data_IF_830119953359
#
_entry.id   IF_830119953359
#
_cell.length_a   1.000
_cell.length_b   1.000
_cell.length_c   1.000
_cell.angle_alpha   90.00
_cell.angle_beta   90.00
_cell.angle_gamma   90.00
#
_symmetry.space_group_name_H-M   'P 1'
#
loop_
_entity.id
_entity.type
_entity.pdbx_description
1 polymer ?
#
# COMPACT_ATOMS: atom_id res chain seq x y z
N UNK A 1 -9.55 1.90 23.47
CA UNK A 1 -9.49 2.52 22.25
C UNK A 1 -10.77 1.95 21.74
N UNK A 2 -11.45 3.48 21.24
CA UNK A 2 -13.18 3.53 20.76
C UNK A 2 -12.92 2.39 19.30
N UNK A 3 -14.07 2.15 19.10
CA UNK A 3 -14.99 1.10 18.52
C UNK A 3 -14.44 1.59 16.83
N UNK A 4 -13.27 2.19 16.35
CA UNK A 4 -12.14 2.84 15.01
C UNK A 4 -12.85 1.38 13.91
N UNK A 5 -13.39 2.07 12.86
CA UNK A 5 -14.09 1.44 11.73
C UNK A 5 -13.44 1.66 10.79
N UNK A 6 -12.97 1.24 9.52
CA UNK A 6 -12.70 1.25 8.25
C UNK A 6 -13.45 1.56 7.38
N UNK A 7 -14.18 2.32 6.74
CA UNK A 7 -15.26 2.70 5.80
C UNK A 7 -15.06 2.46 4.78
N UNK A 8 -15.62 2.04 3.61
CA UNK A 8 -15.51 2.24 2.46
C UNK A 8 -14.96 3.86 1.85
N UNK A 9 -15.84 4.49 2.49
CA UNK A 9 -15.81 5.71 1.61
C UNK A 9 -14.11 6.05 2.43
N UNK A 10 -13.54 5.87 3.14
CA UNK A 10 -12.32 5.92 3.68
C UNK A 10 -11.43 5.71 2.63
N UNK A 11 -11.64 4.24 2.50
CA UNK A 11 -10.47 3.78 1.22
C UNK A 11 -10.72 4.47 0.06
N UNK A 12 -11.78 4.85 -0.63
CA UNK A 12 -11.85 5.46 -1.67
C UNK A 12 -11.39 6.55 -1.67
N UNK A 13 -11.32 8.01 -0.36
CA UNK A 13 -10.47 8.75 -0.47
C UNK A 13 -9.12 8.38 -0.47
N UNK A 14 -8.68 7.67 0.61
CA UNK A 14 -7.01 6.41 0.28
C UNK A 14 -6.91 6.95 -1.25
N UNK A 15 -7.42 5.89 -1.65
CA UNK A 15 -7.15 5.61 -3.22
C UNK A 15 -6.71 6.97 -4.48
N UNK A 16 -8.29 7.76 -4.06
CA UNK A 16 -8.35 9.01 -4.72
C UNK A 16 -6.84 10.45 -4.25
N UNK A 17 -6.40 9.87 -2.80
CA UNK A 17 -5.42 10.80 -2.11
C UNK A 17 -4.05 10.26 -3.26
N UNK A 18 -4.01 8.49 -2.44
CA UNK A 18 -2.68 7.93 -3.77
C UNK A 18 -2.67 8.28 -5.13
N UNK A 19 -3.66 8.45 -5.51
CA UNK A 19 -3.37 8.31 -7.19
C UNK A 19 -3.34 9.71 -7.51
N UNK A 20 -3.58 10.82 -6.69
CA UNK A 20 -3.05 12.34 -6.86
C UNK A 20 -1.85 12.84 -6.93
N UNK A 21 -0.68 11.67 -6.08
CA UNK A 21 0.51 11.65 -5.35
C UNK A 21 1.21 11.82 -7.10
N UNK A 22 2.03 12.67 -6.77
CA UNK A 22 3.56 12.74 -7.51
C UNK A 22 3.65 11.58 -8.14
N UNK A 23 4.16 11.13 -9.72
CA UNK A 23 4.93 9.88 -10.18
C UNK A 23 6.59 10.03 -9.61
N UNK A 24 6.68 9.05 -9.28
CA UNK A 24 7.87 8.88 -8.72
C UNK A 24 8.62 7.51 -9.67
N UNK A 25 9.98 7.83 -9.83
CA UNK A 25 10.49 6.39 -10.73
C UNK A 25 10.61 5.13 -9.71
N UNK A 26 10.26 4.01 -10.86
CA UNK A 26 10.98 2.77 -10.20
C UNK A 26 10.20 2.17 -9.79
N UNK A 27 10.56 1.09 -8.47
CA UNK A 27 9.80 -0.03 -7.94
C UNK A 27 8.72 1.17 -6.86
N UNK A 28 8.71 1.90 -6.23
CA UNK A 28 8.03 2.86 -5.68
C UNK A 28 6.56 3.43 -6.76
N UNK A 29 6.40 3.36 -7.85
CA UNK A 29 5.48 3.53 -8.62
C UNK A 29 4.85 2.12 -8.60
N UNK A 30 5.62 0.79 -8.88
CA UNK A 30 4.43 -0.08 -8.79
C UNK A 30 4.19 -0.84 -7.78
N UNK A 31 4.36 -0.22 -6.73
CA UNK A 31 3.62 -0.64 -5.57
C UNK A 31 2.74 0.47 -5.08
N UNK A 32 2.84 1.71 -5.56
CA UNK A 32 1.51 2.80 -5.14
C UNK A 32 0.50 1.53 -6.04
N UNK A 33 0.78 1.54 -7.29
CA UNK A 33 -0.54 1.16 -8.01
C UNK A 33 -0.93 -0.22 -7.63
N UNK A 34 -0.29 -0.92 -6.81
CA UNK A 34 -0.42 -2.34 -6.54
C UNK A 34 -1.00 -2.47 -4.99
N UNK A 35 -0.86 -1.39 -3.93
CA UNK A 35 -1.65 -0.44 -3.09
C UNK A 35 -2.97 -0.03 -3.58
N UNK A 36 -3.39 0.68 -4.78
CA UNK A 36 -4.64 1.15 -5.17
C UNK A 36 -5.36 -0.46 -5.54
N UNK A 37 -4.85 -1.04 -6.41
CA UNK A 37 -5.38 -2.65 -6.79
C UNK A 37 -5.61 -3.24 -5.89
N UNK A 38 -4.89 -3.14 -4.54
CA UNK A 38 -5.06 -4.34 -3.58
C UNK A 38 -6.67 -3.49 -2.81
N UNK A 39 -6.82 -2.15 -2.77
CA UNK A 39 -7.86 -1.02 -2.13
C UNK A 39 -9.05 -1.27 -2.73
N UNK A 40 -8.97 -1.16 -4.28
CA UNK A 40 -9.57 -1.22 -4.79
C UNK A 40 -10.97 -2.76 -5.16
N UNK A 41 -10.08 -4.01 -5.19
CA UNK A 41 -10.47 -5.56 -4.45
C UNK A 41 -10.75 -5.78 -3.23
N UNK A 42 -10.80 -5.26 -2.22
CA UNK A 42 -10.86 -5.06 -1.00
C UNK A 42 -12.35 -4.63 -0.95
N UNK A 43 -12.45 -2.82 -1.18
CA UNK A 43 -13.95 -2.33 -1.58
C UNK A 43 -15.05 -3.03 -2.18
N UNK A 44 -14.80 -3.79 -3.49
CA UNK A 44 -15.40 -4.92 -4.29
C UNK A 44 -15.97 -6.18 -3.45
N UNK A 45 -14.89 -6.49 -2.59
CA UNK A 45 -15.32 -7.90 -1.45
C UNK A 45 -16.00 -7.37 -0.51
N UNK A 46 -15.76 -6.39 -0.14
CA UNK A 46 -16.43 -5.41 0.93
C UNK A 46 -18.24 -5.57 0.43
N UNK A 47 -18.44 -4.81 -0.56
CA UNK A 47 -20.03 -4.70 -1.25
C UNK A 47 -20.26 -6.17 -1.67
N UNK A 48 -19.86 -7.13 -1.93
CA UNK A 48 -20.06 -8.78 -2.42
C UNK A 48 -20.69 -9.21 -0.83
N UNK A 49 -20.16 -8.81 0.00
CA UNK A 49 -20.58 -9.26 1.21
C UNK A 49 -21.67 -8.53 2.01
N UNK A 50 -21.94 -7.20 1.27
CA UNK A 50 -22.88 -6.27 2.01
C UNK A 50 -22.36 -5.31 3.10
N UNK A 51 -21.38 -4.67 3.02
CA UNK A 51 -20.59 -4.42 4.30
C UNK A 51 -20.05 -3.79 3.51
N UNK A 52 -20.79 -2.17 4.22
CA UNK A 52 -20.20 -0.53 4.18
C UNK A 52 -18.78 -0.31 5.21
N UNK A 53 -18.18 -1.11 6.09
CA UNK A 53 -16.96 -1.26 6.91
C UNK A 53 -16.53 -2.47 7.42
N UNK A 54 -15.11 -2.05 7.94
CA UNK A 54 -14.81 -3.21 8.82
C UNK A 54 -14.51 -2.99 10.21
N UNK A 55 -13.97 -3.81 11.21
CA UNK A 55 -13.68 -3.15 12.72
C UNK A 55 -11.80 -3.21 12.83
N UNK A 56 -11.27 -2.48 12.88
CA UNK A 56 -10.07 -1.65 12.61
C UNK A 56 -9.60 -3.04 14.04
N UNK A 57 -8.98 -3.98 13.55
CA UNK A 57 -8.18 -4.70 14.81
C UNK A 57 -7.13 -3.77 15.33
N UNK A 58 -7.15 -3.76 17.00
CA UNK A 58 -5.91 -2.80 17.35
C UNK A 58 -4.76 -3.71 17.25
N UNK A 59 -3.62 -3.21 17.63
CA UNK A 59 -2.15 -3.46 17.09
C UNK A 59 -2.13 -5.05 17.38
N UNK A 60 -2.06 -5.54 16.57
CA UNK A 60 -1.30 -6.81 15.89
C UNK A 60 -0.07 -6.37 15.78
N UNK A 61 1.31 -6.80 16.62
CA UNK A 61 2.65 -6.28 15.66
C UNK A 61 2.36 -6.40 14.27
N UNK A 62 2.92 -5.16 13.33
CA UNK A 62 3.09 -5.79 12.36
C UNK A 62 3.41 -6.57 11.71
N UNK A 63 3.37 -7.59 10.71
CA UNK A 63 4.51 -8.91 10.56
C UNK A 63 5.46 -8.89 10.74
N UNK A 64 6.26 -9.09 11.73
CA UNK A 64 7.60 -9.48 12.18
C UNK A 64 9.03 -9.52 11.48
N UNK A 65 8.27 -10.49 10.03
CA UNK A 65 8.83 -11.24 8.81
C UNK A 65 9.00 -10.84 7.75
N UNK A 66 8.38 -8.98 7.61
CA UNK A 66 8.66 -8.53 6.41
C UNK A 66 9.54 -8.60 6.29
N UNK A 67 10.57 -9.69 5.58
CA UNK A 67 11.84 -9.36 5.07
C UNK A 67 11.64 -8.89 3.85
N UNK A 68 11.99 -7.70 3.42
CA UNK A 68 11.90 -7.09 2.33
C UNK A 68 12.68 -8.00 1.50
N UNK A 69 12.64 -8.72 0.40
CA UNK A 69 13.17 -9.34 -0.28
C UNK A 69 13.60 -8.63 -1.94
N UNK A 70 15.29 -8.18 -1.30
CA UNK A 70 15.85 -7.50 -2.36
C UNK A 70 16.55 -8.43 -3.20
N UNK A 71 15.76 -9.13 -3.44
CA UNK A 71 16.11 -10.19 -5.04
C UNK A 71 15.18 -9.82 -6.03
N UNK A 72 14.98 -8.11 -5.71
CA UNK A 72 14.97 -7.46 -7.50
C UNK A 72 16.30 -6.31 -7.81
N UNK A 73 17.22 -6.35 -6.62
CA UNK A 73 18.36 -5.50 -6.78
C UNK A 73 19.60 -5.61 -7.46
N UNK A 74 19.89 -6.97 -7.71
CA UNK A 74 20.41 -8.05 -8.28
C UNK A 74 20.74 -7.68 -9.69
N UNK A 75 21.29 -6.48 -10.23
CA UNK A 75 20.84 -5.97 -11.52
C UNK A 75 21.64 -4.64 -12.23
N UNK A 76 22.23 -3.49 -11.24
CA UNK A 76 22.86 -2.58 -11.69
C UNK A 76 23.93 -2.47 -10.54
N UNK A 77 25.20 -2.71 -11.57
CA UNK A 77 26.52 -2.00 -10.46
C UNK A 77 26.72 -0.91 -10.72
N UNK A 78 25.95 0.02 -9.72
CA UNK A 78 26.47 1.26 -9.73
C UNK A 78 27.79 1.37 -9.64
N UNK A 79 28.68 1.91 -9.99
CA UNK A 79 30.26 2.71 -9.56
C UNK A 79 29.68 4.11 -9.70
N UNK A 80 29.19 4.80 -8.34
CA UNK A 80 29.09 5.98 -8.23
C UNK A 80 30.76 6.13 -8.37
N UNK A 81 31.27 7.14 -9.26
CA UNK A 81 33.17 7.68 -8.99
C UNK A 81 32.25 9.12 -8.18
N UNK A 82 32.99 9.67 -7.68
CA UNK A 82 32.85 10.80 -6.91
C UNK A 82 33.78 11.65 -7.27
N UNK A 83 34.37 12.34 -8.07
CA UNK A 83 35.21 13.24 -8.42
C UNK A 83 34.53 14.55 -9.02
N UNK A 84 34.42 15.64 -8.65
CA UNK A 84 35.60 16.57 -8.09
C UNK A 84 34.81 17.79 -8.35
#
# INVERSE_FOLDING_TARGET
MGNKRLTIQRVDQFIRLLGATEKVNGYAEQQKQHAIACSNNYCRELEYQNRKSVKIKGETDGPKDLEHDSRASSGIRSTCQQEG
#
